data_IF_325618217922
#
_entry.id   IF_325618217922
#
_cell.length_a   1.000
_cell.length_b   1.000
_cell.length_c   1.000
_cell.angle_alpha   90.00
_cell.angle_beta   90.00
_cell.angle_gamma   90.00
#
_symmetry.space_group_name_H-M   'P 1'
#
loop_
_entity.id
_entity.type
_entity.pdbx_description
1 polymer ?
#
# COMPACT_ATOMS: atom_id res chain seq x y z
N UNK A 1 -2.70 -6.77 -21.68
CA UNK A 1 -2.97 -7.84 -20.19
C UNK A 1 -4.14 -7.72 -20.27
N UNK A 2 -4.82 -8.61 -19.34
CA UNK A 2 -6.28 -9.99 -19.44
C UNK A 2 -7.62 -8.45 -19.21
N UNK A 3 -7.13 -7.79 -17.99
CA UNK A 3 -8.37 -7.12 -18.01
C UNK A 3 -8.08 -5.29 -18.35
N UNK A 4 -7.58 -4.84 -18.86
CA UNK A 4 -7.13 -3.94 -19.64
C UNK A 4 -7.09 -2.26 -18.83
N UNK A 5 -7.12 -2.86 -17.35
CA UNK A 5 -6.74 -1.72 -16.33
C UNK A 5 -4.82 -1.54 -15.85
N UNK A 6 -4.88 -0.59 -15.28
CA UNK A 6 -3.53 -0.29 -14.93
C UNK A 6 -3.37 -1.28 -13.53
N UNK A 7 -2.38 -1.61 -12.56
CA UNK A 7 -2.02 -2.49 -11.30
C UNK A 7 -2.94 -1.43 -10.57
N UNK A 8 -2.83 -0.35 -9.99
CA UNK A 8 -3.36 0.89 -9.58
C UNK A 8 -4.59 0.08 -9.04
N UNK A 9 -5.78 -0.16 -10.34
CA UNK A 9 -7.45 -0.33 -10.57
C UNK A 9 -7.27 -1.81 -9.80
N UNK A 10 -6.58 -2.42 -9.90
CA UNK A 10 -6.53 -4.06 -9.10
C UNK A 10 -7.00 -3.66 -7.72
N UNK A 11 -8.08 -4.82 -7.47
CA UNK A 11 -8.41 -5.11 -5.92
C UNK A 11 -7.28 -6.16 -5.21
N UNK A 12 -6.37 -5.18 -5.10
CA UNK A 12 -5.03 -6.24 -4.80
C UNK A 12 -3.98 -5.46 -3.58
N UNK A 13 -3.38 -6.10 -2.37
CA UNK A 13 -2.50 -5.19 -1.87
C UNK A 13 -1.43 -5.98 -1.16
N UNK A 14 0.02 -5.52 -0.84
CA UNK A 14 0.74 -5.88 -0.59
C UNK A 14 1.00 -5.77 1.15
N UNK A 15 1.73 -6.76 1.97
CA UNK A 15 1.80 -6.45 3.37
C UNK A 15 3.17 -7.14 3.92
N UNK A 16 3.69 -5.91 4.09
CA UNK A 16 4.97 -6.77 5.16
C UNK A 16 4.93 -6.49 6.46
N UNK A 17 4.04 -7.60 7.51
CA UNK A 17 3.88 -7.69 8.79
C UNK A 17 5.39 -6.72 10.29
N UNK A 18 6.04 -8.12 9.34
CA UNK A 18 7.32 -8.09 10.49
C UNK A 18 8.23 -8.31 9.10
N UNK A 19 8.46 -6.89 8.73
CA UNK A 19 9.60 -6.90 8.02
C UNK A 19 11.06 -6.47 8.67
N UNK A 20 12.11 -6.51 8.43
CA UNK A 20 13.41 -6.61 9.47
C UNK A 20 15.09 -6.04 7.72
N UNK A 21 14.79 -6.86 6.90
CA UNK A 21 15.82 -6.46 5.95
C UNK A 21 15.60 -5.62 4.81
N UNK A 22 16.67 -5.14 4.29
CA UNK A 22 16.83 -3.77 3.19
C UNK A 22 16.34 -3.99 2.13
N UNK A 23 16.72 -5.63 1.90
CA UNK A 23 15.42 -6.07 0.86
C UNK A 23 13.99 -5.94 0.88
N UNK A 24 13.20 -6.31 2.27
CA UNK A 24 12.24 -5.73 2.23
C UNK A 24 11.56 -4.16 1.89
N UNK A 25 12.56 -3.44 1.94
CA UNK A 25 12.38 -1.78 1.98
C UNK A 25 12.15 -1.57 0.45
N UNK A 26 13.08 -2.58 -0.30
CA UNK A 26 12.94 -1.66 -2.26
C UNK A 26 11.83 -3.03 -2.16
N UNK A 27 11.52 -4.10 -2.08
CA UNK A 27 10.19 -4.76 -2.26
C UNK A 27 8.56 -3.47 -2.03
N UNK A 28 9.06 -3.68 -1.34
CA UNK A 28 8.15 -2.56 -0.19
C UNK A 28 7.65 -0.80 -1.65
N UNK A 29 8.77 -0.43 -1.55
CA UNK A 29 9.21 0.68 -2.57
C UNK A 29 8.70 0.44 -3.93
N UNK A 30 9.39 -1.21 -4.59
CA UNK A 30 8.65 -1.30 -5.80
C UNK A 30 7.27 -1.60 -5.75
N UNK A 31 6.77 -2.48 -4.94
CA UNK A 31 5.39 -2.61 -5.31
C UNK A 31 4.58 -1.54 -4.97
N UNK A 32 4.52 -0.32 -4.00
CA UNK A 32 3.80 0.65 -3.92
C UNK A 32 4.38 1.98 -5.51
N UNK A 33 5.45 1.42 -5.93
CA UNK A 33 5.86 2.35 -7.10
C UNK A 33 4.97 1.67 -8.43
N UNK A 34 4.42 0.55 -8.34
CA UNK A 34 3.67 -0.21 -9.24
C UNK A 34 2.45 -0.29 -9.26
N UNK A 35 1.58 1.11 -8.28
CA UNK A 35 0.38 1.24 -7.84
C UNK A 35 -0.58 0.05 -6.94
N UNK A 36 0.59 -0.75 -5.92
CA UNK A 36 -0.07 -1.53 -4.96
C UNK A 36 -0.11 -1.20 -3.39
N UNK A 37 -0.85 -0.30 -2.89
CA UNK A 37 -1.19 -0.27 -1.41
C UNK A 37 -0.26 -1.17 -0.80
N UNK A 38 0.39 -1.07 0.11
CA UNK A 38 1.09 -1.50 0.72
C UNK A 38 1.03 -1.34 2.39
N UNK A 39 0.48 -2.04 3.52
CA UNK A 39 1.28 -2.26 5.11
C UNK A 39 2.03 -2.59 5.47
N UNK A 40 2.56 -1.99 6.14
CA UNK A 40 4.16 -2.25 6.72
C UNK A 40 3.27 -2.49 8.12
N UNK A 41 3.79 -3.56 9.25
CA UNK A 41 3.80 -3.47 10.65
C UNK A 41 5.02 -2.79 11.39
N UNK A 42 6.10 -2.97 11.12
CA UNK A 42 6.98 -2.29 11.34
C UNK A 42 6.98 -0.89 10.95
N UNK A 43 7.74 0.15 11.85
CA UNK A 43 7.70 1.26 11.53
C UNK A 43 9.13 1.82 10.94
N UNK A 44 9.08 2.30 9.57
CA UNK A 44 10.11 2.38 9.49
C UNK A 44 11.23 3.80 9.24
N UNK A 45 12.14 4.04 9.38
CA UNK A 45 13.09 4.62 9.99
C UNK A 45 12.99 6.01 9.10
N UNK A 46 11.80 6.75 8.87
CA UNK A 46 11.71 7.89 8.06
C UNK A 46 10.73 9.13 8.96
N UNK A 47 10.71 8.53 9.87
CA UNK A 47 9.53 9.34 10.96
C UNK A 47 10.34 10.80 11.32
N UNK A 48 11.75 10.54 11.19
CA UNK A 48 12.43 11.84 11.51
C UNK A 48 11.89 12.90 10.28
N UNK A 49 11.76 13.05 8.86
CA UNK A 49 11.49 13.55 8.02
C UNK A 49 9.70 13.85 7.41
N UNK A 50 9.44 14.88 8.16
CA UNK A 50 8.08 14.63 8.14
C UNK A 50 7.85 14.82 6.72
N UNK A 51 8.34 15.60 5.99
CA UNK A 51 8.06 15.27 4.25
C UNK A 51 8.38 14.23 3.34
N UNK A 52 8.99 13.73 3.84
CA UNK A 52 8.98 11.66 3.34
C UNK A 52 8.15 11.03 3.75
N UNK A 53 7.60 11.49 4.96
CA UNK A 53 6.82 10.75 5.89
C UNK A 53 5.14 10.39 4.74
N UNK A 54 4.89 11.73 4.86
CA UNK A 54 3.63 12.23 3.77
C UNK A 54 3.43 11.97 2.55
N UNK A 55 4.91 12.38 1.76
CA UNK A 55 5.02 11.76 0.62
C UNK A 55 4.53 9.93 0.18
N UNK A 56 5.36 9.21 1.30
CA UNK A 56 5.13 8.63 1.48
C UNK A 56 3.97 7.21 1.90
N UNK A 57 3.23 8.02 2.42
CA UNK A 57 1.78 7.51 3.15
C UNK A 57 0.56 7.93 2.83
N UNK A 58 0.75 9.46 2.18
CA UNK A 58 -0.50 10.58 0.82
C UNK A 58 0.14 10.34 -0.09
N UNK A 59 1.16 11.06 -0.54
CA UNK A 59 1.58 12.18 -1.70
C UNK A 59 1.68 11.15 -2.69
N UNK A 60 2.37 9.91 -2.36
CA UNK A 60 2.72 8.85 -3.64
C UNK A 60 1.27 8.02 -3.80
N UNK A 61 -0.20 8.49 -3.51
CA UNK A 61 -1.36 7.89 -4.00
C UNK A 61 -1.61 9.46 -5.07
N UNK A 62 -1.26 10.04 -5.34
CA UNK A 62 -1.46 11.06 -6.43
C UNK A 62 -0.96 11.32 -7.62
N UNK A 63 0.44 10.08 -7.24
CA UNK A 63 1.29 10.08 -8.12
C UNK A 63 1.20 8.60 -8.74
N UNK A 64 1.22 7.44 -7.86
CA UNK A 64 1.42 6.03 -8.16
C UNK A 64 0.11 4.99 -8.00
N UNK A 65 -0.76 6.24 -8.20
CA UNK A 65 -2.05 5.42 -7.53
C UNK A 65 -2.03 4.38 -5.74
N UNK A 66 -0.96 4.34 -5.43
CA UNK A 66 -0.62 3.58 -3.95
C UNK A 66 -0.11 4.47 -3.20
N UNK A 67 0.00 4.03 -1.63
CA UNK A 67 0.84 4.21 -0.61
C UNK A 67 0.86 3.30 0.18
N UNK A 68 1.19 3.67 1.40
CA UNK A 68 2.10 3.00 2.60
C UNK A 68 1.14 3.26 3.26
N UNK A 69 0.88 2.17 4.15
CA UNK A 69 0.08 2.52 5.92
C UNK A 69 1.06 1.54 6.63
N UNK A 70 0.98 2.27 7.64
CA UNK A 70 2.04 1.56 9.33
C UNK A 70 0.95 1.57 9.79
N UNK A 71 0.86 0.41 10.36
CA UNK A 71 -0.14 -0.28 11.69
C UNK A 71 0.47 -1.58 11.79
N UNK A 72 0.55 -1.57 13.16
CA UNK A 72 1.72 -2.56 13.85
C UNK A 72 0.47 -3.61 14.73
N UNK A 73 -1.05 -3.13 14.92
CA UNK A 73 -2.07 -4.25 14.87
C UNK A 73 -2.42 -4.79 13.84
N UNK A 74 -2.41 -6.19 13.99
CA UNK A 74 -2.56 -6.68 12.92
C UNK A 74 -3.77 -7.39 12.36
N UNK A 75 -5.17 -7.29 13.24
CA UNK A 75 -6.17 -7.23 12.83
C UNK A 75 -6.56 -5.73 11.98
N UNK A 76 -6.36 -4.12 12.91
CA UNK A 76 -6.21 -3.25 12.19
C UNK A 76 -5.84 -2.96 11.11
N UNK A 77 -4.11 -3.64 10.45
CA UNK A 77 -3.63 -3.95 9.07
C UNK A 77 -4.57 -4.95 8.30
N UNK A 78 -5.23 -5.61 8.86
CA UNK A 78 -5.78 -6.49 8.25
C UNK A 78 -7.09 -5.60 7.52
N UNK A 79 -8.02 -4.71 8.80
CA UNK A 79 -8.75 -4.16 8.10
C UNK A 79 -8.73 -3.10 7.09
N UNK A 80 -7.55 -2.30 7.48
CA UNK A 80 -7.20 -1.49 6.19
C UNK A 80 -7.05 -2.39 4.69
N UNK A 81 -6.58 -3.48 4.56
CA UNK A 81 -6.15 -4.67 3.36
C UNK A 81 -7.68 -4.43 3.17
N UNK A 82 -8.31 -4.86 3.58
CA UNK A 82 -9.67 -5.21 3.54
C UNK A 82 -10.86 -4.40 2.89
N UNK A 83 -10.49 -2.70 3.42
CA UNK A 83 -11.61 -2.04 3.07
C UNK A 83 -11.01 -1.33 1.58
N UNK A 84 -8.99 -1.11 1.35
CA UNK A 84 -8.88 -1.19 0.20
C UNK A 84 -9.33 -1.78 -1.21
N UNK A 85 -9.39 -3.05 -0.80
CA UNK A 85 -9.88 -4.27 -1.85
C UNK A 85 -11.32 -4.08 -2.10
N UNK A 86 -11.86 -3.83 -0.88
CA UNK A 86 -13.32 -2.97 -1.18
C UNK A 86 -13.83 -2.19 -2.16
N UNK A 87 -12.83 -1.07 -1.86
CA UNK A 87 -12.76 -0.13 -2.40
C UNK A 87 -12.40 0.00 -4.18
N UNK A 88 -11.52 -0.54 -4.23
CA UNK A 88 -10.84 -0.82 -5.34
C UNK A 88 -12.17 -1.67 -6.61
N UNK A 89 -12.63 -2.84 -5.44
CA UNK A 89 -13.87 -4.33 -6.09
C UNK A 89 -15.00 -3.10 -6.82
N UNK A 90 -15.47 -2.18 -6.14
CA UNK A 90 -16.29 -0.64 -6.29
C UNK A 90 -15.70 0.12 -7.31
N UNK A 91 -15.02 0.17 -7.53
CA UNK A 91 -14.49 1.07 -8.64
C UNK A 91 -14.24 0.63 -10.07
N UNK A 92 -14.25 -0.69 -9.86
CA UNK A 92 -14.63 -1.54 -11.48
C UNK A 92 -15.67 -2.31 -11.54
N UNK A 93 -16.98 -1.91 -10.63
CA UNK A 93 -18.36 -1.85 -10.95
C UNK A 93 -18.61 -3.46 -10.12
N UNK A 94 -18.01 -3.82 -9.71
CA UNK A 94 -18.10 -4.90 -8.71
C UNK A 94 -18.81 -5.00 -7.39
N UNK A 95 -19.46 -5.64 -6.99
CA UNK A 95 -19.57 -6.23 -5.33
C UNK A 95 -18.64 -5.94 -4.65
N UNK A 96 -18.53 -5.43 -3.27
CA UNK A 96 -17.50 -5.82 -2.48
C UNK A 96 -17.20 -6.78 -1.83
#
# INVERSE_FOLDING_TARGET
>A
NALGVDISDLPAAGAAPEWMSEKAVSIGAYVIGSGVFTVLGTVPPVLGAKKLTELLTKGAQEVLGAAFAVETDPLKAAGLILDHIAAKRKGLGLEP
#
